data_IF_584231129869
#
_entry.id   IF_584231129869
#
_cell.length_a   1.000
_cell.length_b   1.000
_cell.length_c   1.000
_cell.angle_alpha   90.00
_cell.angle_beta   90.00
_cell.angle_gamma   90.00
#
_symmetry.space_group_name_H-M   'P 1'
#
loop_
_entity.id
_entity.type
_entity.pdbx_description
1 polymer ?
#
# COMPACT_ATOMS: atom_id res chain seq x y z
N UNK A 1 18.03 -6.57 -1.92
CA UNK A 1 17.55 -6.30 -0.98
C UNK A 1 17.89 -4.75 -0.57
N UNK A 2 17.04 -3.90 -1.12
CA UNK A 2 16.96 -2.63 -0.93
C UNK A 2 17.48 -1.69 0.38
N UNK A 3 18.41 -0.82 -0.57
CA UNK A 3 18.87 0.40 1.11
C UNK A 3 18.42 0.95 1.32
N UNK A 4 18.02 1.77 2.68
CA UNK A 4 17.38 2.51 3.36
C UNK A 4 16.92 3.77 2.58
N UNK A 5 17.96 4.50 1.87
CA UNK A 5 17.68 5.72 1.43
C UNK A 5 16.53 5.19 0.04
N UNK A 6 16.95 4.16 -0.59
CA UNK A 6 15.43 3.75 -1.69
C UNK A 6 14.56 3.30 -1.44
N UNK A 7 14.19 2.71 0.03
CA UNK A 7 13.40 2.32 0.05
C UNK A 7 12.76 3.97 1.22
N UNK A 8 13.13 4.67 1.50
CA UNK A 8 12.69 6.07 1.50
C UNK A 8 12.25 6.79 0.59
N UNK A 9 12.46 6.71 -0.86
CA UNK A 9 12.32 7.66 -1.90
C UNK A 9 11.31 7.04 -2.80
N UNK A 10 11.09 5.16 -1.79
CA UNK A 10 9.68 4.57 -2.64
C UNK A 10 8.58 4.98 -1.79
N UNK A 11 8.98 5.32 -0.62
CA UNK A 11 8.01 5.76 0.53
C UNK A 11 7.11 7.00 0.02
N UNK A 12 8.37 8.38 -0.19
CA UNK A 12 7.83 9.41 -0.71
C UNK A 12 7.43 9.11 -1.98
N UNK A 13 7.37 8.15 -3.10
CA UNK A 13 6.27 8.48 -4.16
C UNK A 13 5.05 7.71 -3.51
N UNK A 14 4.97 6.68 -2.80
CA UNK A 14 3.48 6.43 -2.33
C UNK A 14 2.74 7.18 -1.77
N UNK A 15 3.34 8.37 -0.95
CA UNK A 15 3.14 8.95 -0.39
C UNK A 15 2.18 10.45 -1.07
N UNK A 16 3.25 10.81 -2.36
CA UNK A 16 2.77 11.44 -3.63
C UNK A 16 1.43 11.53 -4.14
N UNK A 17 1.32 10.07 -4.42
CA UNK A 17 0.53 9.60 -5.10
C UNK A 17 -1.02 9.69 -4.52
N UNK A 18 -0.44 8.61 -3.26
CA UNK A 18 -2.27 7.51 -1.92
C UNK A 18 -2.39 9.31 -1.15
N UNK A 19 -1.48 10.30 -0.96
CA UNK A 19 -1.84 11.46 0.02
C UNK A 19 -1.71 11.05 1.13
N UNK A 20 -2.66 11.16 2.24
CA UNK A 20 -2.71 11.26 3.62
C UNK A 20 -2.78 9.80 4.49
N UNK A 21 -3.25 8.65 3.29
CA UNK A 21 -3.74 7.61 3.70
C UNK A 21 -2.30 6.86 3.77
N UNK A 22 -0.88 6.97 3.24
CA UNK A 22 -0.48 6.23 3.55
C UNK A 22 0.44 6.59 4.85
N UNK A 23 0.26 5.51 5.54
CA UNK A 23 0.77 5.92 6.83
C UNK A 23 2.45 5.09 6.84
N UNK A 24 3.12 6.28 7.24
CA UNK A 24 4.92 5.94 6.81
C UNK A 24 5.01 4.96 8.13
N UNK A 25 5.91 3.90 8.03
CA UNK A 25 5.97 3.11 9.32
C UNK A 25 7.64 3.39 9.17
N UNK A 26 8.54 4.01 8.97
CA UNK A 26 9.65 4.13 8.96
C UNK A 26 10.29 3.52 7.99
N UNK A 27 11.73 3.15 7.66
CA UNK A 27 12.33 2.39 6.06
C UNK A 27 11.99 0.98 7.14
N UNK A 28 10.93 0.57 6.24
CA UNK A 28 9.91 -0.43 6.28
C UNK A 28 9.66 -1.20 4.35
N UNK A 29 10.21 -2.42 3.75
CA UNK A 29 10.05 -2.78 2.58
C UNK A 29 8.25 -2.50 2.36
N UNK A 30 7.64 -2.14 2.86
CA UNK A 30 5.94 -2.04 2.78
C UNK A 30 5.64 -0.45 3.15
N UNK A 31 4.39 -0.43 2.50
CA UNK A 31 3.72 0.95 3.01
C UNK A 31 2.38 0.74 3.44
N UNK A 32 2.02 1.34 4.65
CA UNK A 32 0.26 0.72 4.75
C UNK A 32 -0.67 1.81 4.41
N UNK A 33 -1.50 2.04 3.69
CA UNK A 33 -2.89 2.41 3.30
C UNK A 33 -4.10 2.05 3.60
N UNK A 34 -3.98 3.13 4.36
CA UNK A 34 -5.21 3.00 5.72
C UNK A 34 -6.51 3.55 4.17
N UNK A 35 -7.46 2.73 4.91
CA UNK A 35 -9.33 2.59 4.17
C UNK A 35 -10.09 3.15 5.12
N UNK A 36 -10.68 4.05 4.19
CA UNK A 36 -12.19 4.18 5.34
C UNK A 36 -13.39 3.37 5.68
N UNK A 37 -13.41 2.07 4.48
CA UNK A 37 -14.22 0.93 4.72
C UNK A 37 -13.33 0.04 3.90
N UNK A 38 -14.44 -1.43 4.38
CA UNK A 38 -14.13 -2.22 3.37
C UNK A 38 -12.92 -2.67 2.62
N UNK A 39 -11.78 -3.16 3.46
CA UNK A 39 -10.44 -3.87 3.32
C UNK A 39 -10.58 -4.52 2.21
N UNK A 40 -11.59 -5.35 2.55
CA UNK A 40 -11.36 -6.95 1.56
C UNK A 40 -11.72 -6.82 0.51
N UNK A 41 -13.11 -5.66 0.03
CA UNK A 41 -13.23 -5.58 -1.33
C UNK A 41 -12.25 -4.47 -2.23
N UNK A 42 -11.40 -3.60 -1.83
CA UNK A 42 -10.38 -2.99 -2.01
C UNK A 42 -9.30 -4.25 -2.21
N UNK A 43 -9.03 -5.17 -1.32
CA UNK A 43 -7.98 -6.03 -1.56
C UNK A 43 -8.25 -6.92 -2.72
N UNK A 44 -9.39 -7.60 -2.78
CA UNK A 44 -9.95 -8.49 -3.89
C UNK A 44 -9.68 -7.85 -5.29
N UNK A 45 -10.17 -6.38 -5.44
CA UNK A 45 -10.27 -5.28 -6.70
C UNK A 45 -8.77 -5.33 -6.69
N UNK A 46 -7.66 -5.14 -6.00
CA UNK A 46 -6.62 -4.46 -5.97
C UNK A 46 -5.94 -5.72 -6.71
N UNK A 47 -5.54 -6.97 -6.31
CA UNK A 47 -5.67 -7.96 -6.89
C UNK A 47 -5.94 -8.72 -7.96
N UNK A 48 -7.35 -8.67 -8.55
CA UNK A 48 -7.79 -8.26 -9.88
C UNK A 48 -7.20 -7.43 -10.76
N UNK A 49 -6.39 -6.19 -10.65
CA UNK A 49 -5.54 -5.35 -10.93
C UNK A 49 -3.72 -6.03 -11.57
N UNK A 50 -3.98 -6.99 -10.84
CA UNK A 50 -2.53 -7.40 -10.77
C UNK A 50 -1.51 -6.69 -9.68
N UNK A 51 -2.12 -6.22 -8.63
CA UNK A 51 -1.63 -5.49 -7.68
C UNK A 51 -1.32 -6.38 -6.47
N UNK A 52 -0.14 -6.81 -6.00
CA UNK A 52 0.40 -7.17 -4.46
C UNK A 52 0.17 -6.81 -3.98
N UNK A 53 -0.97 -7.02 -3.39
CA UNK A 53 -1.06 -6.10 -1.67
C UNK A 53 -1.57 -7.95 -0.64
N UNK A 54 -1.97 -7.20 0.75
CA UNK A 54 -2.59 -7.73 1.78
C UNK A 54 -3.31 -7.19 2.70
N UNK A 55 -4.69 -8.03 2.96
CA UNK A 55 -5.16 -6.55 3.90
C UNK A 55 -4.81 -6.88 5.10
N UNK A 56 -5.65 -5.86 5.83
CA UNK A 56 -5.56 -5.71 7.54
C UNK A 56 -5.58 -6.97 8.36
N UNK A 57 -6.44 -8.10 7.50
CA UNK A 57 -7.19 -9.18 7.77
C UNK A 57 -6.45 -10.68 7.88
N UNK A 58 -5.04 -10.25 7.08
CA UNK A 58 -4.03 -11.22 6.54
C UNK A 58 -2.64 -11.07 7.87
N UNK A 59 -2.55 -10.49 8.52
CA UNK A 59 -1.66 -9.86 9.25
C UNK A 59 -1.79 -10.19 11.19
N UNK A 60 -3.24 -10.60 11.36
CA UNK A 60 -3.45 -11.07 12.46
C UNK A 60 -3.87 -9.67 13.03
N UNK A 61 -4.48 -8.92 12.45
CA UNK A 61 -4.72 -7.25 13.22
C UNK A 61 -5.66 -7.63 14.35
N UNK A 62 -5.26 -7.36 15.47
CA UNK A 62 -5.88 -6.91 16.96
C UNK A 62 -7.60 -6.51 16.30
N UNK A 63 -8.50 -6.85 16.66
CA UNK A 63 -10.00 -6.27 16.77
C UNK A 63 -9.26 -4.62 17.23
N UNK A 64 -10.05 -4.04 16.18
CA UNK A 64 -10.14 -2.53 16.35
C UNK A 64 -8.90 -1.94 15.36
N UNK A 65 -8.01 -2.71 14.96
CA UNK A 65 -7.08 -1.79 13.88
C UNK A 65 -7.70 -1.81 12.25
N UNK A 66 -7.55 -0.31 12.00
CA UNK A 66 -8.09 0.67 10.96
C UNK A 66 -8.03 -0.05 9.63
N UNK A 67 -9.32 -0.37 9.47
CA UNK A 67 -8.89 -1.11 7.55
C UNK A 67 -7.76 -0.47 6.78
N UNK A 68 -7.32 -1.28 6.12
CA UNK A 68 -6.12 -1.13 5.62
C UNK A 68 -5.51 -2.08 4.51
N UNK A 69 -4.50 -1.76 3.62
CA UNK A 69 -3.65 -2.50 2.87
C UNK A 69 -2.53 -2.37 3.21
N UNK A 70 -1.85 -3.56 3.46
CA UNK A 70 0.09 -3.37 3.06
C UNK A 70 0.30 -3.71 1.49
N UNK A 71 1.24 -2.62 1.05
CA UNK A 71 1.25 -2.78 -0.28
C UNK A 71 2.53 -2.96 -0.32
N UNK A 72 3.70 -3.71 -0.93
CA UNK A 72 5.04 -3.77 -0.82
C UNK A 72 5.70 -2.83 -1.76
N UNK A 73 6.93 -2.45 -1.36
CA UNK A 73 7.66 -1.29 -1.88
C UNK A 73 9.18 -2.19 -2.58
N UNK A 74 9.03 -3.47 -2.49
CA UNK A 74 9.98 -4.30 -2.71
C UNK A 74 10.13 -4.58 -4.50
N UNK A 75 9.09 -4.13 -5.24
CA UNK A 75 9.09 -4.52 -6.51
C UNK A 75 10.22 -3.94 -7.36
N UNK A 76 10.33 -4.20 -8.46
CA UNK A 76 11.12 -2.95 -9.50
C UNK A 76 10.49 -1.60 -9.34
N UNK A 77 11.04 -0.72 -9.85
CA UNK A 77 10.48 0.71 -10.00
C UNK A 77 9.03 0.76 -10.79
N UNK A 78 8.90 0.12 -12.20
CA UNK A 78 7.97 0.22 -12.99
C UNK A 78 6.84 -0.41 -12.73
N UNK A 79 6.70 -1.76 -11.81
CA UNK A 79 5.80 -2.14 -11.62
C UNK A 79 5.10 -1.61 -10.05
N UNK A 80 6.54 -1.13 -9.32
CA UNK A 80 5.58 0.05 -8.38
C UNK A 80 4.62 1.08 -8.49
N UNK A 81 5.42 2.03 -9.47
CA UNK A 81 4.75 3.03 -10.32
C UNK A 81 3.28 2.46 -10.80
N UNK A 82 3.44 1.44 -11.66
CA UNK A 82 1.91 1.02 -12.09
C UNK A 82 1.16 0.58 -10.79
N UNK A 83 1.40 -0.05 -10.02
CA UNK A 83 0.86 -0.50 -8.62
C UNK A 83 0.08 0.35 -7.75
N UNK A 84 1.06 1.62 -7.26
CA UNK A 84 -0.09 2.90 -7.03
C UNK A 84 -0.52 3.76 -7.69
N UNK A 85 -0.49 3.88 -8.97
CA UNK A 85 -1.15 4.73 -9.57
C UNK A 85 -2.18 3.82 -10.19
N UNK A 86 -2.59 2.39 -10.43
CA UNK A 86 -3.74 1.46 -10.00
C UNK A 86 -4.71 1.64 -8.86
N UNK A 87 -3.98 1.76 -8.03
CA UNK A 87 -4.48 1.58 -6.16
C UNK A 87 -4.90 3.24 -6.25
N UNK A 88 -4.27 4.67 -6.84
CA UNK A 88 -4.69 6.02 -6.78
C UNK A 88 -5.92 5.95 -7.33
N UNK A 89 -6.29 5.05 -8.47
CA UNK A 89 -7.64 4.60 -9.51
C UNK A 89 -8.52 4.15 -8.53
N UNK A 90 -8.57 3.03 -7.71
CA UNK A 90 -9.12 2.68 -6.87
C UNK A 90 -9.53 2.92 -5.67
N UNK A 91 -9.12 4.14 -5.18
CA UNK A 91 -9.20 4.46 -3.92
C UNK A 91 -10.26 6.21 -4.40
N UNK A 92 -11.37 6.12 -3.84
CA UNK A 92 -12.09 7.20 -3.50
C UNK A 92 -11.47 8.67 -3.55
N UNK A 93 -11.42 10.11 -3.53
CA UNK A 93 -10.54 11.00 -3.07
C UNK A 93 -11.52 11.11 -2.06
#
# INVERSE_FOLDING_TARGET
>A
MLGAAELAGRAALAHELLGDRVAATGPAPFAWVRLGHDADAVTALARRRGVAVAGTDEFAARRGTAPGLRVSLSADDAALRAALRALARLLPG
#
